data_IF_405138193444
#
_entry.id   IF_405138193444
#
_cell.length_a   1.000
_cell.length_b   1.000
_cell.length_c   1.000
_cell.angle_alpha   90.00
_cell.angle_beta   90.00
_cell.angle_gamma   90.00
#
_symmetry.space_group_name_H-M   'P 1'
#
loop_
_entity.id
_entity.type
_entity.pdbx_description
1 polymer ?
#
# COMPACT_ATOMS: atom_id res chain seq x y z
N UNK A 1 5.82 4.17 -3.49
CA UNK A 1 4.90 5.38 -4.09
C UNK A 1 4.86 5.33 -5.48
N UNK A 2 5.04 4.63 -6.39
CA UNK A 2 4.98 4.13 -7.70
C UNK A 2 3.49 3.25 -7.78
N UNK A 3 3.48 2.60 -7.11
CA UNK A 3 2.11 1.49 -7.15
C UNK A 3 1.06 2.59 -6.78
N UNK A 4 0.77 3.36 -6.36
CA UNK A 4 -0.47 4.22 -6.23
C UNK A 4 -0.74 5.32 -7.35
N UNK A 5 0.11 5.21 -8.33
CA UNK A 5 0.06 6.03 -9.29
C UNK A 5 0.01 5.06 -10.64
N UNK A 6 0.08 3.40 -10.42
CA UNK A 6 0.24 3.11 -11.61
C UNK A 6 -1.10 2.93 -12.38
N UNK A 7 -2.30 3.24 -12.05
CA UNK A 7 -3.16 3.78 -12.81
C UNK A 7 -3.77 4.99 -13.69
N UNK A 8 -2.80 6.27 -13.29
CA UNK A 8 -2.35 7.15 -13.94
C UNK A 8 -1.33 6.51 -15.01
N UNK A 9 -0.20 6.10 -14.70
CA UNK A 9 0.76 5.75 -15.51
C UNK A 9 0.19 4.64 -17.00
N UNK A 10 -0.16 4.40 -16.50
CA UNK A 10 -1.33 3.14 -17.56
C UNK A 10 -2.14 3.86 -18.74
N UNK A 11 -3.05 5.11 -18.22
CA UNK A 11 -3.32 5.83 -18.88
C UNK A 11 -2.69 7.08 -19.98
N UNK A 12 -1.25 7.11 -19.60
CA UNK A 12 -0.51 7.77 -19.81
C UNK A 12 0.71 7.25 -20.77
N UNK A 13 0.73 6.47 -20.81
CA UNK A 13 1.63 5.34 -21.75
C UNK A 13 1.40 5.20 -23.38
N UNK A 14 2.64 5.64 -23.39
CA UNK A 14 2.41 5.66 -25.19
C UNK A 14 2.51 4.33 -25.66
N UNK A 15 2.42 3.54 -25.14
CA UNK A 15 2.52 2.26 -25.67
C UNK A 15 1.96 1.08 -24.94
N UNK A 16 1.75 0.14 -24.51
CA UNK A 16 0.96 -0.82 -23.43
C UNK A 16 2.52 -1.48 -22.89
N UNK A 17 2.19 -0.36 -21.36
CA UNK A 17 3.23 -1.09 -20.39
C UNK A 17 2.95 -1.34 -19.21
N UNK A 18 3.62 -2.68 -19.12
CA UNK A 18 3.08 -3.88 -17.81
C UNK A 18 4.25 -2.92 -16.82
N UNK A 19 3.14 -2.72 -16.04
CA UNK A 19 3.76 -1.64 -13.97
C UNK A 19 3.57 -3.22 -13.55
N UNK A 20 4.70 -3.51 -12.86
CA UNK A 20 5.41 -4.25 -11.88
C UNK A 20 5.12 -3.78 -10.39
N UNK A 21 4.39 -4.65 -8.90
CA UNK A 21 4.34 -3.78 -7.87
C UNK A 21 5.54 -4.89 -7.59
N UNK A 22 5.97 -4.46 -6.63
CA UNK A 22 6.96 -5.48 -5.60
C UNK A 22 6.22 -5.79 -4.16
N UNK A 23 5.14 -5.49 -4.02
CA UNK A 23 4.88 -5.19 -2.62
C UNK A 23 4.45 -6.73 -2.57
N UNK A 24 3.98 -8.03 -3.53
CA UNK A 24 3.54 -8.67 -2.72
C UNK A 24 4.44 -9.51 -3.15
N UNK A 25 5.31 -9.65 -3.78
CA UNK A 25 6.86 -10.57 -3.53
C UNK A 25 7.75 -10.16 -2.31
N UNK A 26 7.52 -8.78 -1.63
CA UNK A 26 8.42 -8.74 -0.47
C UNK A 26 7.50 -9.01 0.60
N UNK A 27 6.51 -8.88 0.47
CA UNK A 27 5.15 -9.90 1.52
C UNK A 27 5.56 -11.13 1.97
N UNK A 28 5.59 -11.75 1.14
CA UNK A 28 5.92 -12.94 0.73
C UNK A 28 7.01 -13.41 1.27
N UNK A 29 8.45 -12.35 0.84
CA UNK A 29 9.60 -12.43 1.19
C UNK A 29 9.84 -12.46 3.04
N UNK A 30 9.08 -11.14 2.93
CA UNK A 30 8.91 -10.71 4.77
C UNK A 30 8.28 -12.42 5.65
N UNK A 31 7.13 -13.02 5.04
CA UNK A 31 6.86 -14.42 6.07
C UNK A 31 7.82 -15.30 5.94
N UNK A 32 8.51 -15.33 4.60
CA UNK A 32 9.48 -16.41 4.88
C UNK A 32 10.75 -16.62 5.58
N UNK A 33 10.80 -15.36 6.18
CA UNK A 33 11.90 -14.86 6.54
C UNK A 33 11.67 -14.75 8.47
N UNK A 34 10.34 -14.24 8.96
CA UNK A 34 9.76 -14.48 10.16
C UNK A 34 9.49 -15.85 10.28
N UNK A 35 9.93 -16.17 11.83
CA UNK A 35 9.47 -17.26 12.43
C UNK A 35 7.83 -17.18 12.54
N UNK A 36 7.55 -18.82 12.54
CA UNK A 36 5.66 -18.93 12.83
C UNK A 36 5.26 -17.79 14.00
N UNK A 37 4.88 -16.94 14.03
CA UNK A 37 4.31 -16.12 15.26
C UNK A 37 3.01 -16.87 15.28
N UNK A 38 2.61 -16.88 16.92
CA UNK A 38 1.14 -18.11 17.28
C UNK A 38 -0.04 -17.15 16.35
N UNK A 39 -1.29 -17.98 16.45
CA UNK A 39 -2.50 -17.44 15.91
C UNK A 39 -2.67 -15.66 16.09
N UNK A 40 -3.15 -15.20 15.26
CA UNK A 40 -3.45 -14.04 14.99
C UNK A 40 -4.28 -13.76 15.94
N UNK A 41 -4.25 -12.42 16.85
CA UNK A 41 -5.18 -12.03 17.73
C UNK A 41 -6.24 -11.49 17.13
N UNK A 42 -7.31 -12.35 17.02
CA UNK A 42 -8.48 -11.90 16.76
C UNK A 42 -9.15 -10.61 16.07
N UNK A 43 -8.36 -9.72 16.61
CA UNK A 43 -9.01 -7.98 16.91
C UNK A 43 -8.24 -7.36 15.08
N UNK A 44 -9.71 -6.61 14.61
CA UNK A 44 -9.07 -6.62 13.14
C UNK A 44 -8.61 -4.91 13.54
N UNK A 45 -7.52 -4.76 13.27
CA UNK A 45 -7.25 -3.20 13.51
C UNK A 45 -7.65 -2.61 12.09
N UNK A 46 -7.81 -1.48 11.69
CA UNK A 46 -7.72 -0.74 10.67
C UNK A 46 -6.11 -0.78 10.28
N UNK A 47 -6.04 -1.18 8.75
CA UNK A 47 -4.95 -0.81 8.11
C UNK A 47 -4.49 0.95 8.29
N UNK A 48 -3.36 0.93 8.80
CA UNK A 48 -3.11 2.53 8.53
C UNK A 48 -1.83 2.97 8.02
N UNK A 49 -2.01 4.65 7.31
CA UNK A 49 -0.93 4.92 6.64
C UNK A 49 -0.92 6.16 7.89
N UNK A 50 1.04 6.10 8.20
CA UNK A 50 1.67 6.86 9.10
C UNK A 50 2.11 8.04 8.53
N UNK A 51 2.08 9.14 8.46
CA UNK A 51 2.53 10.57 8.01
C UNK A 51 3.29 11.25 8.71
N UNK A 52 4.94 11.27 8.71
CA UNK A 52 5.62 12.11 9.59
C UNK A 52 5.58 13.72 9.27
N UNK A 53 4.69 14.08 8.34
CA UNK A 53 4.93 15.59 7.97
C UNK A 53 3.81 16.34 9.15
N UNK A 54 3.16 15.84 9.75
CA UNK A 54 1.88 16.32 10.55
C UNK A 54 0.93 16.78 9.62
N UNK A 55 0.43 17.18 8.59
CA UNK A 55 -0.04 17.76 7.47
C UNK A 55 -0.47 16.88 6.23
N UNK A 56 -1.49 16.04 6.24
CA UNK A 56 -1.85 15.07 5.17
C UNK A 56 -2.79 15.99 4.26
N UNK A 57 -2.94 16.53 3.25
CA UNK A 57 -4.00 17.20 2.32
C UNK A 57 -5.19 16.13 1.75
N UNK A 58 -6.29 16.86 1.29
CA UNK A 58 -7.38 16.37 1.27
C UNK A 58 -7.17 15.03 0.07
N UNK A 59 -6.66 15.41 -0.79
CA UNK A 59 -5.73 14.63 -2.09
C UNK A 59 -5.08 13.13 -1.98
N UNK A 60 -4.29 13.38 -0.49
CA UNK A 60 -3.34 12.07 -0.11
C UNK A 60 -4.38 11.36 0.70
N UNK A 61 -5.12 12.07 1.63
CA UNK A 61 -6.29 11.24 2.55
C UNK A 61 -7.51 9.94 1.97
N UNK A 62 -7.55 11.08 0.74
CA UNK A 62 -8.64 10.46 -0.46
C UNK A 62 -7.92 9.06 -1.32
N UNK A 63 -6.75 9.12 -1.62
CA UNK A 63 -5.97 8.81 -2.44
C UNK A 63 -5.86 7.35 -1.33
N UNK A 64 -5.22 7.50 -0.20
CA UNK A 64 -4.86 6.08 1.07
C UNK A 64 -6.12 5.33 1.22
N UNK A 65 -7.66 6.20 1.56
CA UNK A 65 -8.62 5.30 1.63
C UNK A 65 -9.21 4.00 0.31
N UNK A 66 -8.39 5.02 -0.71
CA UNK A 66 -9.24 4.05 -1.83
C UNK A 66 -7.90 3.02 -2.18
N UNK A 67 -6.74 3.26 -0.99
CA UNK A 67 -6.21 1.56 -0.81
C UNK A 67 -6.73 1.03 0.68
N UNK A 68 -8.09 1.09 0.89
CA UNK A 68 -8.40 0.56 2.19
C UNK A 68 -7.89 1.05 3.56
N UNK A 69 -6.91 2.36 3.41
CA UNK A 69 -5.83 2.43 4.58
C UNK A 69 -6.38 4.06 5.01
N UNK A 70 -6.41 3.98 6.44
CA UNK A 70 -6.85 5.02 7.12
C UNK A 70 -5.50 6.03 7.62
N UNK A 71 -5.20 6.90 6.82
CA UNK A 71 -4.41 7.88 7.10
C UNK A 71 -4.54 8.77 8.95
N UNK A 72 -3.30 8.98 9.42
CA UNK A 72 -3.01 9.04 10.95
C UNK A 72 -1.39 9.94 10.93
#
# INVERSE_FOLDING_TARGET
HYPFLANRMRKTAPWPVDWIDPAEAIARRAMSLLQPIGEPSGETEPDIALFTSGKVDFATRRLIQGFGLTSR
#
